data_IF_511975051716
#
_entry.id   IF_511975051716
#
_cell.length_a   1.000
_cell.length_b   1.000
_cell.length_c   1.000
_cell.angle_alpha   90.00
_cell.angle_beta   90.00
_cell.angle_gamma   90.00
#
_symmetry.space_group_name_H-M   'P 1'
#
loop_
_entity.id
_entity.type
_entity.pdbx_description
1 polymer ?
#
# COMPACT_ATOMS: atom_id res chain seq x y z
N UNK A 1 16.58 1.13 -16.32
CA UNK A 1 15.95 0.38 -15.32
C UNK A 1 15.61 1.38 -14.16
N UNK A 2 14.57 1.88 -13.38
CA UNK A 2 14.20 2.89 -12.63
C UNK A 2 14.79 2.62 -11.62
N UNK A 3 15.63 3.58 -10.80
CA UNK A 3 16.15 3.09 -9.45
C UNK A 3 15.91 3.88 -8.15
N UNK A 4 16.30 3.80 -7.11
CA UNK A 4 16.09 5.06 -6.23
C UNK A 4 17.52 5.73 -5.85
N UNK A 5 17.28 7.06 -5.81
CA UNK A 5 18.45 8.12 -5.84
C UNK A 5 18.78 8.26 -4.07
N UNK A 6 19.99 7.60 -3.74
CA UNK A 6 20.02 8.16 -2.23
C UNK A 6 20.98 9.65 -2.55
N UNK A 7 20.88 10.24 -1.49
CA UNK A 7 21.84 11.52 -1.04
C UNK A 7 22.02 11.71 0.12
N UNK A 8 23.66 12.18 0.17
CA UNK A 8 24.36 12.37 1.54
C UNK A 8 23.79 13.31 2.32
N UNK A 9 23.07 14.51 1.38
CA UNK A 9 22.99 16.03 2.07
C UNK A 9 21.57 16.04 2.03
N UNK A 10 21.04 16.86 2.55
CA UNK A 10 19.13 16.94 2.02
C UNK A 10 19.13 17.83 0.72
N UNK A 11 17.86 18.12 0.37
CA UNK A 11 17.00 18.48 -0.94
C UNK A 11 18.02 18.07 -1.85
N UNK A 12 18.60 16.56 -2.08
CA UNK A 12 18.78 15.90 -3.08
C UNK A 12 20.35 16.56 -3.17
N UNK A 13 21.21 16.84 -2.54
CA UNK A 13 22.74 17.33 -2.13
C UNK A 13 24.00 16.52 -2.27
N UNK A 14 24.91 16.76 -2.87
CA UNK A 14 26.19 15.95 -2.03
C UNK A 14 26.34 14.71 -3.27
N UNK A 15 27.31 13.71 -2.05
CA UNK A 15 27.61 12.43 -2.77
C UNK A 15 26.04 11.29 -2.67
N UNK A 16 26.31 10.79 -4.00
CA UNK A 16 24.74 10.37 -4.13
C UNK A 16 24.89 8.79 -4.56
N UNK A 17 24.11 8.10 -4.79
CA UNK A 17 24.32 6.44 -5.31
C UNK A 17 22.71 6.29 -6.01
N UNK A 18 22.97 5.53 -7.12
CA UNK A 18 21.42 5.28 -7.53
C UNK A 18 21.70 3.64 -7.42
N UNK A 19 20.24 3.32 -6.94
CA UNK A 19 20.27 1.93 -6.52
C UNK A 19 18.76 1.32 -7.38
N UNK A 20 19.45 0.39 -8.00
CA UNK A 20 18.32 -0.75 -8.82
C UNK A 20 17.28 -1.75 -7.39
N UNK A 21 16.49 -2.16 -7.55
CA UNK A 21 15.70 -3.22 -7.05
C UNK A 21 16.56 -4.18 -6.11
N UNK A 22 16.64 -4.69 -5.25
CA UNK A 22 17.61 -5.34 -4.34
C UNK A 22 17.62 -4.95 -2.68
N UNK A 23 18.57 -5.28 -2.05
CA UNK A 23 18.87 -5.17 -0.82
C UNK A 23 20.31 -4.39 -0.74
N UNK A 24 20.35 -3.72 -0.34
CA UNK A 24 22.25 -3.30 -0.13
C UNK A 24 22.43 -2.10 1.09
N UNK A 25 23.42 -2.85 1.79
CA UNK A 25 24.16 -2.11 2.51
C UNK A 25 25.16 -0.77 1.97
N UNK A 26 25.06 0.35 2.69
CA UNK A 26 25.36 1.70 2.25
C UNK A 26 26.93 1.93 1.82
N UNK A 27 27.94 1.14 2.75
CA UNK A 27 29.04 1.07 2.69
C UNK A 27 29.62 -0.16 1.43
N UNK A 28 28.87 -0.84 0.99
CA UNK A 28 28.86 -1.23 -0.38
C UNK A 28 28.93 -0.96 -1.42
N UNK A 29 28.04 0.47 -1.65
CA UNK A 29 28.31 1.80 -2.68
C UNK A 29 28.54 2.91 -2.57
N UNK A 30 29.41 2.51 -1.93
CA UNK A 30 30.24 4.01 -1.17
C UNK A 30 29.68 4.98 -1.15
N UNK A 31 28.53 4.90 -0.33
CA UNK A 31 27.69 5.99 0.46
C UNK A 31 28.34 5.77 1.88
N UNK A 32 28.81 6.58 2.41
CA UNK A 32 29.38 6.29 4.40
C UNK A 32 27.72 6.09 5.01
N UNK A 33 27.72 5.16 5.46
CA UNK A 33 26.65 4.68 6.32
C UNK A 33 26.50 6.13 7.90
N UNK A 34 25.02 6.04 8.03
CA UNK A 34 24.88 7.60 8.59
C UNK A 34 25.16 8.57 8.54
N UNK A 35 25.24 8.52 6.79
CA UNK A 35 24.88 10.40 5.93
C UNK A 35 23.92 9.85 5.58
N UNK A 36 22.85 9.30 4.95
CA UNK A 36 21.98 10.07 4.33
C UNK A 36 20.48 10.85 4.70
N UNK A 37 20.77 11.78 3.88
CA UNK A 37 19.53 12.78 4.24
C UNK A 37 18.57 13.04 3.68
N UNK A 38 18.80 12.66 2.15
CA UNK A 38 17.48 12.78 1.17
C UNK A 38 17.22 11.69 0.11
N UNK A 39 16.62 11.19 -0.37
CA UNK A 39 16.38 10.23 -1.37
C UNK A 39 15.09 10.51 -2.59
N UNK A 40 15.39 10.60 -3.97
CA UNK A 40 14.50 10.12 -5.12
C UNK A 40 14.16 9.35 -5.12
N UNK A 41 12.76 8.86 -4.77
CA UNK A 41 11.75 7.42 -5.35
C UNK A 41 11.46 7.50 -6.44
N UNK A 42 11.20 7.22 -7.32
CA UNK A 42 10.44 7.06 -8.90
C UNK A 42 9.11 6.30 -8.63
N UNK A 43 8.18 6.95 -9.04
CA UNK A 43 6.77 6.23 -8.78
C UNK A 43 7.10 5.15 -9.67
N UNK A 44 6.28 4.07 -8.84
CA UNK A 44 6.43 2.72 -8.74
C UNK A 44 7.69 2.07 -8.20
N UNK A 45 8.57 2.84 -7.26
CA UNK A 45 9.38 2.31 -6.25
C UNK A 45 9.05 2.56 -5.21
N UNK A 46 9.90 1.69 -4.27
CA UNK A 46 9.68 1.85 -2.69
C UNK A 46 11.03 1.50 -1.87
N UNK A 47 11.40 2.02 -1.39
CA UNK A 47 12.78 2.61 -0.25
C UNK A 47 12.41 2.53 0.83
N UNK A 48 13.02 1.12 1.91
CA UNK A 48 13.16 0.99 2.89
C UNK A 48 14.14 0.97 3.70
N UNK A 49 14.51 2.58 4.18
CA UNK A 49 15.67 2.56 4.82
C UNK A 49 15.84 1.42 6.30
N UNK A 50 17.01 1.57 6.72
CA UNK A 50 17.28 0.47 8.02
C UNK A 50 18.62 1.00 8.69
N UNK A 51 18.37 1.42 10.32
CA UNK A 51 19.37 2.06 10.63
C UNK A 51 20.65 1.20 10.98
N UNK A 52 20.50 -0.07 10.82
CA UNK A 52 21.65 -1.10 10.82
C UNK A 52 21.92 -1.41 9.43
N UNK A 53 23.15 -2.09 9.63
CA UNK A 53 23.58 -3.36 8.40
C UNK A 53 22.55 -4.35 8.20
N UNK A 54 22.70 -5.12 6.96
CA UNK A 54 22.29 -5.83 6.93
C UNK A 54 20.56 -6.21 7.24
N UNK A 55 19.73 -5.07 7.02
CA UNK A 55 18.31 -4.66 6.88
C UNK A 55 17.88 -4.83 8.48
N UNK A 56 18.29 -4.67 9.58
CA UNK A 56 17.58 -5.29 10.76
C UNK A 56 17.89 -3.51 11.52
N UNK A 57 17.42 -3.46 12.81
CA UNK A 57 16.88 -2.15 13.37
C UNK A 57 15.52 -1.58 13.19
N UNK A 58 15.33 -0.32 14.14
CA UNK A 58 14.40 0.67 13.34
C UNK A 58 14.18 0.70 11.71
N UNK A 59 13.35 0.87 11.14
CA UNK A 59 13.36 1.26 9.40
C UNK A 59 12.59 1.93 9.13
N UNK A 60 12.01 3.04 7.70
CA UNK A 60 11.73 3.86 7.42
C UNK A 60 11.14 3.64 6.07
N UNK A 61 10.21 3.77 5.54
CA UNK A 61 10.10 3.29 4.41
C UNK A 61 9.07 4.66 3.35
N UNK A 62 9.49 5.24 2.43
CA UNK A 62 9.40 6.21 1.34
C UNK A 62 9.24 5.33 0.14
N UNK A 63 7.87 6.37 -0.94
CA UNK A 63 7.90 5.83 -1.88
C UNK A 63 7.71 6.88 -2.72
N UNK A 64 8.10 7.88 -2.56
CA UNK A 64 8.14 9.08 -3.31
C UNK A 64 9.96 9.83 -2.86
N UNK A 65 9.69 10.97 -3.74
CA UNK A 65 11.03 11.52 -3.26
C UNK A 65 10.47 12.53 -2.04
N UNK A 66 11.50 12.47 -1.10
CA UNK A 66 11.87 13.27 0.07
C UNK A 66 12.78 14.42 0.15
N UNK A 67 12.75 15.66 0.09
CA UNK A 67 13.67 16.72 0.37
C UNK A 67 14.73 16.27 1.76
N UNK A 68 14.25 15.33 2.71
CA UNK A 68 14.41 15.46 3.70
C UNK A 68 13.93 14.02 4.81
N UNK A 69 14.71 13.30 5.14
CA UNK A 69 14.21 12.20 5.59
C UNK A 69 13.72 12.01 6.88
N UNK A 70 13.96 13.44 7.65
CA UNK A 70 13.28 13.55 8.85
C UNK A 70 14.46 13.29 9.90
N UNK A 71 14.14 14.21 11.32
CA UNK A 71 14.96 14.29 12.63
C UNK A 71 15.12 12.99 13.10
N UNK A 72 13.97 11.65 12.73
CA UNK A 72 14.13 10.87 13.56
C UNK A 72 15.27 9.73 12.70
N UNK A 73 15.31 10.08 11.23
CA UNK A 73 16.11 9.03 10.40
C UNK A 73 17.57 9.92 10.05
N UNK A 74 17.39 10.94 10.09
CA UNK A 74 18.64 11.34 9.44
C UNK A 74 20.10 11.28 9.89
N UNK A 75 21.15 10.62 9.09
CA UNK A 75 21.79 9.88 9.56
C UNK A 75 22.05 8.95 10.10
N UNK A 76 20.90 8.50 9.80
CA UNK A 76 21.16 7.11 10.76
C UNK A 76 20.97 5.79 9.19
N UNK A 77 20.98 5.77 8.57
CA UNK A 77 20.79 4.51 7.34
C UNK A 77 22.18 4.16 7.76
N UNK A 78 22.30 2.52 7.48
CA UNK A 78 23.28 1.55 7.31
C UNK A 78 22.74 0.58 6.38
N UNK A 79 21.52 0.53 6.12
CA UNK A 79 20.89 -0.52 4.90
C UNK A 79 19.94 -0.30 4.47
N UNK A 80 19.47 -0.51 3.32
CA UNK A 80 18.30 -0.03 2.14
C UNK A 80 17.41 -1.48 1.89
N UNK A 81 16.44 -1.03 1.17
CA UNK A 81 15.82 -2.25 0.63
C UNK A 81 14.78 -1.21 -0.57
N UNK A 82 15.50 -1.75 -1.77
CA UNK A 82 15.02 -0.90 -2.84
C UNK A 82 13.78 -1.94 -3.43
N UNK A 83 12.47 -1.65 -3.57
CA UNK A 83 11.57 -2.39 -4.24
C UNK A 83 10.73 -1.86 -5.19
N UNK A 84 10.42 -2.77 -6.42
CA UNK A 84 9.38 -1.92 -6.86
C UNK A 84 7.73 -1.80 -6.46
N UNK A 85 7.36 -1.03 -6.36
CA UNK A 85 5.93 -0.65 -6.09
C UNK A 85 4.75 -1.33 -7.49
N UNK A 86 5.16 -1.97 -8.26
CA UNK A 86 4.22 -2.72 -9.18
C UNK A 86 4.24 -4.02 -9.09
N UNK A 87 4.59 -4.71 -7.37
CA UNK A 87 4.25 -5.33 -7.07
C UNK A 87 4.27 -5.76 -5.45
N UNK A 88 3.44 -4.38 -4.76
CA UNK A 88 3.66 -4.60 -2.88
C UNK A 88 3.10 -5.71 -2.96
N UNK A 89 3.03 -6.70 -3.44
CA UNK A 89 2.72 -8.34 -2.69
C UNK A 89 3.27 -8.30 -1.36
N UNK A 90 2.65 -8.60 -0.64
CA UNK A 90 2.92 -9.06 1.07
C UNK A 90 2.81 -10.32 1.32
N UNK A 91 4.26 -11.25 1.97
CA UNK A 91 3.30 -12.44 2.41
C UNK A 91 2.28 -12.31 3.53
N UNK A 92 1.15 -13.21 3.42
CA UNK A 92 0.14 -13.22 4.35
C UNK A 92 0.69 -12.75 5.44
N UNK A 93 1.44 -13.61 6.42
CA UNK A 93 2.01 -13.44 7.61
C UNK A 93 2.14 -12.05 7.70
N UNK A 94 2.14 -11.22 6.47
CA UNK A 94 2.72 -9.90 7.34
C UNK A 94 1.45 -8.99 6.67
N UNK A 95 0.41 -9.54 6.34
CA UNK A 95 -0.92 -8.93 6.80
C UNK A 95 -1.09 -8.37 8.37
N UNK A 96 -1.11 -7.12 9.08
CA UNK A 96 -1.73 -6.63 10.00
C UNK A 96 -3.12 -6.61 10.56
N UNK A 97 -3.47 -6.56 11.13
CA UNK A 97 -5.13 -6.96 11.84
C UNK A 97 -5.66 -5.71 12.60
N UNK A 98 -4.61 -4.77 13.15
CA UNK A 98 -4.72 -3.94 13.84
C UNK A 98 -5.98 -2.81 13.54
N UNK A 99 -7.08 -2.68 14.14
CA UNK A 99 -8.23 -1.84 13.65
C UNK A 99 -7.77 -0.06 13.52
N UNK A 100 -8.19 0.72 12.60
CA UNK A 100 -8.14 1.69 12.10
C UNK A 100 -9.11 3.05 13.37
N UNK A 101 -8.06 3.60 13.77
CA UNK A 101 -8.19 4.90 14.80
C UNK A 101 -8.50 6.02 14.22
N UNK A 102 -8.02 6.11 13.15
CA UNK A 102 -8.25 7.92 12.60
C UNK A 102 -9.16 8.38 11.80
N UNK A 103 -9.35 9.75 11.64
CA UNK A 103 -10.47 10.15 10.94
C UNK A 103 -10.16 10.33 9.69
N UNK A 104 -11.32 10.25 8.74
CA UNK A 104 -11.21 10.48 7.53
C UNK A 104 -12.83 10.52 6.56
N UNK A 105 -12.75 10.41 5.47
CA UNK A 105 -14.05 10.30 4.50
C UNK A 105 -13.65 9.65 3.57
N UNK A 106 -14.17 8.91 2.88
CA UNK A 106 -14.56 8.02 1.65
C UNK A 106 -13.69 8.84 0.46
N UNK A 107 -14.49 9.92 0.42
CA UNK A 107 -13.35 10.47 -1.08
C UNK A 107 -11.69 11.01 -0.76
N UNK A 108 -11.41 11.45 0.83
CA UNK A 108 -9.97 11.49 0.71
C UNK A 108 -9.21 10.23 0.31
N UNK A 109 -9.98 8.95 1.49
CA UNK A 109 -9.50 7.75 0.78
C UNK A 109 -9.27 7.05 -0.37
N UNK A 110 -10.25 7.42 -0.81
CA UNK A 110 -10.23 6.48 -2.09
C UNK A 110 -9.12 7.65 -3.27
N UNK A 111 -9.01 9.02 -3.02
CA UNK A 111 -8.12 9.95 -3.42
C UNK A 111 -6.55 9.18 -3.48
N UNK A 112 -6.25 8.97 -1.94
CA UNK A 112 -5.23 9.01 -1.66
C UNK A 112 -4.53 7.23 -2.05
N UNK A 113 -5.70 6.19 -2.57
CA UNK A 113 -5.74 5.36 -2.82
C UNK A 113 -5.37 5.02 -4.21
N UNK A 114 -5.88 6.02 -4.82
CA UNK A 114 -5.68 6.45 -6.44
C UNK A 114 -4.06 6.81 -6.87
N UNK A 115 -3.71 7.70 -5.63
CA UNK A 115 -2.53 8.45 -5.78
C UNK A 115 -1.39 6.89 -5.39
N UNK A 116 -1.78 6.36 -4.56
CA UNK A 116 -0.52 5.91 -3.73
C UNK A 116 -0.58 4.15 -4.95
N UNK A 117 -2.05 3.65 -5.60
CA UNK A 117 -1.98 2.53 -7.01
C UNK A 117 -1.28 3.35 -8.25
N UNK A 118 -1.18 4.77 -8.03
CA UNK A 118 -0.71 5.04 -9.79
C UNK A 118 -1.97 5.12 -10.86
N UNK A 119 -3.29 5.25 -9.77
CA UNK A 119 -4.28 5.36 -11.01
C UNK A 119 -4.45 6.65 -11.01
N UNK A 120 -5.72 7.29 -12.26
CA UNK A 120 -6.45 9.02 -12.21
C UNK A 120 -7.48 8.39 -11.34
N UNK A 121 -7.11 9.60 -10.26
CA UNK A 121 -8.64 10.00 -9.48
C UNK A 121 -9.33 10.89 -10.13
N UNK A 122 -10.14 10.00 -10.39
CA UNK A 122 -11.10 10.50 -11.89
C UNK A 122 -12.81 10.03 -11.32
N UNK A 123 -13.91 10.06 -11.97
CA UNK A 123 -15.09 10.08 -11.56
C UNK A 123 -15.54 8.27 -11.58
N UNK A 124 -14.76 7.51 -12.52
CA UNK A 124 -14.67 6.30 -12.56
C UNK A 124 -14.33 5.30 -11.19
N UNK A 125 -12.86 5.58 -10.80
CA UNK A 125 -13.08 4.99 -9.76
C UNK A 125 -13.56 6.02 -8.66
N UNK A 126 -13.61 7.02 -7.96
CA UNK A 126 -14.64 7.45 -7.26
C UNK A 126 -16.40 6.97 -7.11
N UNK A 127 -16.78 7.05 -8.37
CA UNK A 127 -18.36 6.47 -8.39
C UNK A 127 -17.99 5.17 -7.94
N UNK A 128 -17.21 3.93 -8.36
CA UNK A 128 -17.09 2.70 -8.59
C UNK A 128 -16.92 2.49 -6.61
N UNK A 129 -15.94 2.79 -6.11
CA UNK A 129 -15.13 3.01 -4.92
C UNK A 129 -16.59 3.27 -4.24
N UNK A 130 -17.05 4.47 -3.94
CA UNK A 130 -18.20 4.96 -3.70
C UNK A 130 -19.54 3.68 -2.95
N UNK A 131 -20.11 3.10 -4.47
CA UNK A 131 -21.24 2.24 -4.14
C UNK A 131 -20.30 1.04 -3.48
N UNK A 132 -19.05 0.56 -3.96
CA UNK A 132 -18.68 -0.91 -3.50
C UNK A 132 -18.48 -0.52 -1.90
N UNK A 133 -18.19 0.50 -1.27
CA UNK A 133 -17.36 0.68 0.34
C UNK A 133 -19.08 0.70 0.75
N UNK A 134 -19.25 1.74 0.34
CA UNK A 134 -21.34 1.61 0.91
C UNK A 134 -21.42 0.24 1.15
N UNK A 135 -21.90 -0.46 0.43
CA UNK A 135 -22.49 -1.83 0.60
C UNK A 135 -21.90 -2.90 1.04
N UNK A 136 -20.44 -2.73 0.65
CA UNK A 136 -19.64 -3.56 1.78
C UNK A 136 -19.40 -3.18 2.77
N UNK A 137 -19.70 -2.42 3.68
CA UNK A 137 -18.84 -1.89 4.77
C UNK A 137 -19.64 -0.97 5.42
N UNK A 138 -20.63 -0.47 4.86
CA UNK A 138 -21.64 1.49 5.04
C UNK A 138 -20.47 2.33 5.61
N UNK A 139 -19.20 1.89 4.59
CA UNK A 139 -18.14 3.10 4.94
C UNK A 139 -17.38 2.60 6.37
N UNK A 140 -17.51 1.90 6.88
CA UNK A 140 -16.40 1.56 8.07
C UNK A 140 -15.37 0.78 7.79
N UNK A 141 -14.10 1.24 8.15
CA UNK A 141 -12.88 0.92 7.90
C UNK A 141 -12.44 -0.19 8.76
N UNK A 142 -13.43 -0.50 9.39
CA UNK A 142 -13.13 -1.71 10.81
C UNK A 142 -14.63 -2.96 10.50
N UNK A 143 -14.99 -2.97 9.69
CA UNK A 143 -15.98 -3.95 9.28
C UNK A 143 -15.69 -5.29 8.55
N UNK A 144 -15.97 -6.25 9.78
CA UNK A 144 -15.73 -7.43 9.23
C UNK A 144 -16.97 -8.61 9.28
N UNK A 145 -17.41 -9.18 7.80
CA UNK A 145 -17.68 -10.46 7.90
C UNK A 145 -17.59 -11.48 8.64
N UNK A 146 -18.30 -12.16 9.26
CA UNK A 146 -17.85 -13.75 10.06
C UNK A 146 -18.92 -14.66 10.21
N UNK A 147 -19.71 -13.95 8.88
CA UNK A 147 -20.96 -15.18 8.72
C UNK A 147 -20.69 -15.71 7.19
N UNK A 148 -20.24 -15.42 6.72
CA UNK A 148 -19.79 -16.29 5.39
C UNK A 148 -19.29 -17.27 4.93
N UNK A 149 -19.15 -18.03 4.25
CA UNK A 149 -18.27 -18.86 3.72
C UNK A 149 -17.04 -19.16 4.02
N UNK A 150 -15.97 -17.94 3.81
CA UNK A 150 -14.96 -17.69 4.28
C UNK A 150 -14.48 -17.21 5.77
N UNK A 151 -15.28 -17.58 7.01
CA UNK A 151 -15.45 -17.79 7.95
C UNK A 151 -14.64 -18.87 8.71
N UNK A 152 -13.23 -19.17 8.49
CA UNK A 152 -13.02 -20.42 8.41
C UNK A 152 -11.20 -19.79 8.25
N UNK A 153 -10.13 -20.91 8.73
CA UNK A 153 -8.53 -20.72 8.93
C UNK A 153 -8.35 -20.43 10.23
N UNK A 154 -7.23 -19.77 10.63
CA UNK A 154 -6.27 -19.52 11.57
C UNK A 154 -7.40 -18.01 12.66
N UNK A 155 -7.16 -18.01 13.67
CA UNK A 155 -7.13 -17.00 14.13
C UNK A 155 -6.48 -16.04 14.12
N UNK A 156 -6.58 -14.62 13.55
CA UNK A 156 -5.92 -13.24 13.26
C UNK A 156 -5.97 -12.53 14.43
N UNK A 157 -5.09 -11.50 14.81
CA UNK A 157 -4.43 -10.81 15.87
C UNK A 157 -5.57 -10.27 16.11
N UNK A 158 -7.12 -10.18 15.22
CA UNK A 158 -8.52 -9.03 15.79
C UNK A 158 -9.52 -10.24 16.34
N UNK A 159 -9.07 -11.46 16.80
CA UNK A 159 -10.02 -12.47 17.04
C UNK A 159 -10.66 -12.87 16.24
N UNK A 160 -10.79 -12.98 14.80
CA UNK A 160 -11.64 -13.25 13.54
C UNK A 160 -10.83 -14.29 13.22
N UNK A 161 -11.66 -15.38 11.97
CA UNK A 161 -10.83 -16.57 11.26
C UNK A 161 -10.10 -15.57 10.13
N UNK A 162 -9.32 -16.22 9.53
CA UNK A 162 -8.13 -15.26 8.73
C UNK A 162 -8.54 -15.18 7.33
N UNK A 163 -9.40 -15.91 6.42
CA UNK A 163 -10.12 -15.45 6.02
C UNK A 163 -11.81 -14.80 5.73
N UNK A 164 -12.07 -14.38 7.26
CA UNK A 164 -13.09 -13.38 6.58
C UNK A 164 -12.66 -12.14 5.93
N UNK A 165 -13.97 -11.86 5.41
CA UNK A 165 -13.30 -10.66 4.65
C UNK A 165 -13.25 -9.48 5.52
N UNK A 166 -12.60 -8.08 5.26
CA UNK A 166 -12.07 -6.98 6.43
C UNK A 166 -12.05 -5.59 5.85
N UNK A 167 -12.80 -4.56 5.78
CA UNK A 167 -12.04 -2.97 5.79
C UNK A 167 -13.43 -2.99 4.81
N UNK A 168 -12.95 -1.18 4.28
CA UNK A 168 -14.02 -1.00 3.47
C UNK A 168 -14.30 -1.70 2.23
N UNK A 169 -13.08 -2.12 1.63
CA UNK A 169 -13.91 -3.00 0.40
C UNK A 169 -13.70 -4.51 0.50
N UNK A 170 -14.14 -4.87 1.67
CA UNK A 170 -14.35 -6.44 2.22
C UNK A 170 -13.27 -7.05 1.61
N UNK A 171 -11.99 -6.75 1.89
CA UNK A 171 -11.37 -7.67 0.65
C UNK A 171 -10.73 -8.79 2.24
N UNK A 172 -10.36 -10.03 1.33
CA UNK A 172 -9.57 -11.08 2.26
C UNK A 172 -8.27 -10.93 2.28
N UNK A 173 -7.63 -11.39 3.64
CA UNK A 173 -6.26 -11.49 3.69
C UNK A 173 -4.99 -11.81 2.80
N UNK A 174 -5.79 -12.89 1.98
CA UNK A 174 -4.66 -13.36 0.60
C UNK A 174 -5.07 -12.75 -0.28
N UNK A 175 -6.11 -12.34 -0.30
CA UNK A 175 -6.03 -11.02 -1.62
C UNK A 175 -5.49 -9.86 -1.66
N UNK A 176 -5.80 -9.53 -0.28
CA UNK A 176 -4.88 -8.42 0.22
C UNK A 176 -3.26 -8.49 -0.02
N UNK A 177 -2.94 -9.24 0.43
CA UNK A 177 -1.63 -9.20 0.43
C UNK A 177 -1.15 -9.71 -1.22
N UNK A 178 -1.65 -10.43 -1.80
CA UNK A 178 -1.44 -10.27 -3.14
C UNK A 178 -1.24 -9.21 -4.44
N UNK A 179 -2.47 -8.81 -3.56
CA UNK A 179 -2.42 -7.01 -4.28
C UNK A 179 -2.35 -5.59 -3.57
N UNK A 180 -1.71 -6.04 -2.50
CA UNK A 180 -0.89 -5.18 -1.61
C UNK A 180 -0.09 -3.56 -2.70
N UNK A 181 -0.36 -2.85 -2.17
CA UNK A 181 0.31 -1.40 -2.65
C UNK A 181 1.15 -1.13 -1.62
N UNK A 182 2.76 -1.05 -2.28
CA UNK A 182 3.80 -0.42 -1.96
C UNK A 182 4.20 0.86 -1.47
N UNK A 183 4.15 1.38 -0.14
CA UNK A 183 3.69 2.47 0.20
C UNK A 183 2.88 2.93 1.22
N UNK A 184 1.69 1.95 1.15
CA UNK A 184 0.61 1.72 2.14
C UNK A 184 1.15 0.58 2.91
N UNK A 185 -0.23 1.16 4.01
CA UNK A 185 -0.62 0.53 5.48
C UNK A 185 -0.15 -1.16 5.23
N UNK A 186 0.57 -1.76 5.94
CA UNK A 186 -0.18 -3.38 5.78
C UNK A 186 -1.19 -4.04 6.79
N UNK A 187 -1.83 -3.11 7.46
CA UNK A 187 -3.14 -3.19 7.80
C UNK A 187 -4.07 -3.21 7.03
N UNK A 188 -4.68 -4.26 7.34
CA UNK A 188 -5.76 -4.82 6.25
C UNK A 188 -7.19 -4.15 6.28
N UNK A 189 -7.09 -3.48 7.14
CA UNK A 189 -8.07 -2.05 8.15
C UNK A 189 -8.05 -0.78 7.60
N UNK A 190 -6.82 -0.43 7.48
CA UNK A 190 -6.24 1.00 6.62
C UNK A 190 -6.87 0.87 5.60
N UNK A 191 -8.13 2.27 5.48
CA UNK A 191 -8.71 2.10 3.88
C UNK A 191 -8.37 3.01 2.80
N UNK A 192 -6.71 3.61 3.09
CA UNK A 192 -6.44 3.79 1.37
C UNK A 192 -5.55 2.18 1.43
N UNK A 193 -5.18 1.59 2.23
CA UNK A 193 -4.32 0.38 1.70
C UNK A 193 -5.45 -0.56 0.79
N UNK A 194 -6.70 -0.72 1.43
CA UNK A 194 -8.16 -1.72 2.05
C UNK A 194 -8.02 -1.26 -0.09
N UNK A 195 -8.37 -0.40 -0.39
CA UNK A 195 -8.69 0.43 -1.51
C UNK A 195 -8.23 0.41 -2.18
N UNK A 196 -6.31 0.75 -2.19
CA UNK A 196 -5.77 0.48 -3.04
C UNK A 196 -5.33 -1.41 -3.44
N UNK A 197 -5.23 -1.66 -2.73
CA UNK A 197 -5.63 -3.44 -2.74
C UNK A 197 -6.38 -3.90 -3.70
N UNK A 198 -7.71 -3.21 -3.54
CA UNK A 198 -8.98 -3.47 -4.14
C UNK A 198 -9.02 -3.27 -5.32
N UNK A 199 -8.14 -2.23 -6.22
CA UNK A 199 -8.30 -1.46 -6.98
C UNK A 199 -7.58 -2.37 -8.01
N UNK A 200 -6.42 -2.95 -7.39
CA UNK A 200 -5.27 -3.77 -8.51
C UNK A 200 -6.34 -5.22 -8.42
N UNK A 201 -6.67 -5.63 -7.44
CA UNK A 201 -7.54 -6.81 -7.67
C UNK A 201 -8.45 -6.46 -8.72
N UNK A 202 -9.40 -5.43 -8.95
CA UNK A 202 -10.15 -5.59 -9.95
C UNK A 202 -10.24 -5.78 -11.26
N UNK A 203 -8.93 -4.76 -11.44
CA UNK A 203 -8.32 -4.63 -12.71
C UNK A 203 -7.42 -6.05 -13.05
N UNK A 204 -6.79 -7.23 -12.17
CA UNK A 204 -6.73 -8.29 -12.60
C UNK A 204 -7.73 -9.19 -12.83
N UNK A 205 -8.50 -9.40 -11.54
CA UNK A 205 -9.49 -10.31 -11.83
C UNK A 205 -10.83 -9.82 -12.62
N UNK A 206 -11.24 -8.69 -12.97
CA UNK A 206 -12.70 -8.18 -13.77
C UNK A 206 -11.74 -7.56 -14.52
N UNK A 207 -10.53 -7.07 -15.37
CA UNK A 207 -10.14 -6.98 -16.28
C UNK A 207 -11.23 -5.05 -16.58
N UNK A 208 -10.81 -4.48 -15.13
CA UNK A 208 -11.22 -2.98 -15.06
C UNK A 208 -10.33 -1.96 -15.78
N UNK A 209 -10.28 -1.18 -16.73
CA UNK A 209 -9.60 -0.04 -17.07
C UNK A 209 -8.88 0.66 -16.78
N UNK A 210 -7.44 0.89 -16.83
CA UNK A 210 -6.82 1.95 -15.92
C UNK A 210 -7.64 2.85 -15.67
N UNK A 211 -8.61 3.49 -16.31
CA UNK A 211 -9.33 4.68 -15.92
C UNK A 211 -10.23 4.85 -15.27
N UNK A 212 -10.89 3.27 -15.22
CA UNK A 212 -12.05 3.04 -13.60
C UNK A 212 -13.23 3.29 -14.82
N UNK A 213 -13.45 3.35 -16.19
CA UNK A 213 -14.40 4.01 -16.38
C UNK A 213 -15.68 3.10 -16.67
N UNK A 214 -14.59 1.81 -16.83
CA UNK A 214 -16.20 0.37 -16.95
C UNK A 214 -15.90 -0.36 -15.27
N UNK A 215 -15.49 0.29 -14.51
CA UNK A 215 -16.31 -0.25 -13.00
C UNK A 215 -16.96 -0.30 -12.86
N UNK A 216 -17.80 -0.19 -12.77
CA UNK A 216 -19.28 -0.21 -12.25
C UNK A 216 -19.63 -1.39 -13.71
N UNK A 217 -19.80 -1.52 -14.92
CA UNK A 217 -20.20 -2.22 -15.56
C UNK A 217 -19.48 -3.48 -15.02
N UNK A 218 -18.44 -3.99 -14.92
CA UNK A 218 -17.37 -4.90 -14.73
C UNK A 218 -17.81 -5.72 -13.31
N UNK A 219 -17.75 -4.69 -12.50
CA UNK A 219 -18.02 -5.22 -11.11
C UNK A 219 -19.32 -4.98 -10.45
N UNK A 220 -20.52 -5.45 -10.35
CA UNK A 220 -22.03 -5.33 -9.88
C UNK A 220 -21.60 -4.69 -8.82
N UNK A 221 -20.90 -4.81 -7.64
CA UNK A 221 -21.18 -4.03 -6.82
C UNK A 221 -20.53 -2.80 -6.40
N UNK A 222 -19.71 -2.52 -7.54
CA UNK A 222 -19.55 -0.65 -7.81
C UNK A 222 -20.81 -0.29 -8.55
N UNK A 223 -22.03 -0.81 -9.05
CA UNK A 223 -22.59 -0.80 -9.62
C UNK A 223 -24.12 0.18 -8.91
N UNK A 224 -24.74 1.13 -8.89
CA UNK A 224 -25.69 1.51 -8.31
C UNK A 224 -26.79 1.40 -8.37
N UNK A 225 -26.90 1.19 -10.06
CA UNK A 225 -28.34 0.68 -10.91
C UNK A 225 -28.22 -0.65 -10.71
N UNK A 226 -27.38 -1.38 -10.26
CA UNK A 226 -27.98 -3.21 -10.16
C UNK A 226 -28.06 -3.17 -8.75
N UNK A 227 -28.43 -4.39 -8.25
CA UNK A 227 -28.67 -4.98 -7.27
C UNK A 227 -27.55 -5.34 -6.12
N UNK A 228 -27.27 -5.48 -4.96
CA UNK A 228 -25.94 -5.67 -4.78
C UNK A 228 -25.98 -7.32 -4.66
N UNK A 229 -24.53 -7.75 -5.11
CA UNK A 229 -24.37 -9.34 -5.36
C UNK A 229 -23.27 -9.73 -4.51
N UNK A 230 -23.28 -10.81 -3.46
CA UNK A 230 -21.95 -11.34 -2.92
C UNK A 230 -20.90 -11.39 -4.11
N UNK A 231 -19.87 -11.97 -3.57
CA UNK A 231 -18.78 -12.53 -4.55
C UNK A 231 -19.13 -13.74 -4.65
#
# INVERSE_FOLDING_TARGET
MASVTVYVDANFHGASAALGVGRHDLEQLGIPSHSLSSLRVPAGMVATLYENTHFQGWSKTFTRDVVYVGDDFNDKTSSIVVGSATSGVIRLQDVQYGPYHGGGDINAWIAAACEAASLPHNPGWVNGFRTLCLRESSYNPNAVNTTDINANGLIAGDGHPQNCSRGLAQCIPPTFAAYHVAGTSLSIYDPVANIAASSQYVRDRYKVSRDGSDFAAKVQQADPSRPPKGY
#
